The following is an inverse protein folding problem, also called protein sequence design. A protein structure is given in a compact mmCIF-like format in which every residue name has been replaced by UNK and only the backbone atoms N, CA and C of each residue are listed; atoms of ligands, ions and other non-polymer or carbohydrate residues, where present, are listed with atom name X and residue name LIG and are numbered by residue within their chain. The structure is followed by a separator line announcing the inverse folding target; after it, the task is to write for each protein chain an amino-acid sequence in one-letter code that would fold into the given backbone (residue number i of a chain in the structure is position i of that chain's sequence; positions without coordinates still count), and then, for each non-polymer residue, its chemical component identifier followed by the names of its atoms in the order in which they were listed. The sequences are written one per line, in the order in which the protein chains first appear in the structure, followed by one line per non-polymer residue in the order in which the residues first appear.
data_IF_838390984649
#
_entry.id   IF_838390984649
#
_cell.length_a   1.000
_cell.length_b   1.000
_cell.length_c   1.000
_cell.angle_alpha   90.00
_cell.angle_beta   90.00
_cell.angle_gamma   90.00
#
_symmetry.space_group_name_H-M   'P 1'
#
loop_
_entity.id
_entity.type
_entity.pdbx_description
1 polymer ?
#
# COMPACT_ATOMS: atom_id res chain seq x y z
N UNK A 1 19.21 -4.18 22.14
CA UNK A 1 18.69 -3.16 21.07
C UNK A 1 17.17 -2.66 21.42
N UNK A 2 16.35 -1.79 21.23
CA UNK A 2 15.13 -1.27 21.35
C UNK A 2 14.71 -1.91 19.73
N UNK A 3 13.67 -3.06 20.38
CA UNK A 3 12.77 -3.25 19.21
C UNK A 3 12.28 -2.32 18.59
N UNK A 4 11.91 -1.96 17.01
CA UNK A 4 11.21 -0.58 16.39
C UNK A 4 9.59 -0.79 16.73
N UNK A 5 9.14 0.46 17.02
CA UNK A 5 7.77 0.61 17.55
C UNK A 5 7.09 0.12 15.63
N UNK A 6 5.86 -1.06 15.66
CA UNK A 6 5.04 -1.15 14.43
C UNK A 6 3.92 -0.91 15.15
N UNK A 7 2.97 -0.26 14.39
CA UNK A 7 1.69 -0.11 14.50
C UNK A 7 0.27 -0.62 13.25
N UNK A 8 -0.15 -1.72 13.11
CA UNK A 8 -0.59 -2.14 12.01
C UNK A 8 -2.04 -1.54 12.41
N UNK A 9 -2.58 -0.92 11.18
CA UNK A 9 -3.55 -0.54 11.34
C UNK A 9 -4.76 -1.32 9.75
N UNK A 10 -5.64 -2.09 9.35
CA UNK A 10 -6.26 -3.11 8.72
C UNK A 10 -7.61 -2.84 9.03
N UNK A 11 -8.07 -2.72 7.88
CA UNK A 11 -9.58 -2.18 7.39
C UNK A 11 -9.87 -2.40 6.21
N UNK A 12 -11.25 -2.07 5.50
CA UNK A 12 -11.97 -2.32 4.62
C UNK A 12 -11.29 -0.88 3.80
N UNK A 13 -11.88 -0.96 2.26
CA UNK A 13 -11.55 0.75 1.65
C UNK A 13 -12.60 1.51 2.27
N UNK A 14 -11.99 2.97 2.28
CA UNK A 14 -12.83 4.13 2.76
C UNK A 14 -13.37 4.04 4.31
N UNK A 15 -12.41 3.16 5.03
CA UNK A 15 -12.92 3.22 6.30
C UNK A 15 -12.32 4.47 7.06
N UNK A 16 -11.02 4.83 6.58
CA UNK A 16 -10.26 6.09 7.47
C UNK A 16 -9.50 5.71 7.85
N UNK A 17 -8.54 4.80 7.41
CA UNK A 17 -7.29 4.36 7.74
C UNK A 17 -6.41 5.44 7.69
N UNK A 18 -6.37 5.31 6.16
CA UNK A 18 -5.48 6.61 5.58
C UNK A 18 -5.10 7.60 6.67
N UNK A 19 -6.31 8.24 6.91
CA UNK A 19 -6.37 9.75 7.26
C UNK A 19 -5.83 9.58 9.00
N UNK A 20 -7.07 8.08 9.55
CA UNK A 20 -6.27 7.97 11.24
C UNK A 20 -4.78 7.79 11.39
N UNK A 21 -3.90 6.57 10.75
CA UNK A 21 -2.78 6.38 10.71
C UNK A 21 -2.11 7.66 10.51
N UNK A 22 -2.17 8.34 9.37
CA UNK A 22 -1.20 9.60 8.97
C UNK A 22 -1.36 10.44 10.37
N UNK A 23 -2.58 10.81 10.81
CA UNK A 23 -2.99 11.71 11.98
C UNK A 23 -2.11 10.90 13.63
N UNK A 24 -2.42 9.56 13.88
CA UNK A 24 -1.49 8.68 14.88
C UNK A 24 0.01 8.97 14.31
N UNK A 25 0.60 8.83 13.50
CA UNK A 25 2.35 8.90 13.47
C UNK A 25 2.14 10.00 13.63
N UNK A 26 1.83 11.37 12.71
CA UNK A 26 2.19 12.94 12.96
C UNK A 26 2.15 13.19 14.61
N UNK A 27 0.77 12.74 15.39
CA UNK A 27 1.10 13.15 16.78
C UNK A 27 2.27 11.78 18.02
N UNK A 28 2.61 11.28 17.62
CA UNK A 28 3.51 10.45 18.14
C UNK A 28 5.36 10.65 17.36
N UNK A 29 5.18 11.14 16.36
CA UNK A 29 6.12 11.43 15.56
C UNK A 29 6.96 10.18 15.13
N UNK A 30 6.27 9.35 14.23
CA UNK A 30 6.84 8.01 13.73
C UNK A 30 6.49 8.53 12.21
N UNK A 31 7.30 7.09 11.21
CA UNK A 31 7.08 7.27 10.16
C UNK A 31 5.46 6.85 10.12
N UNK A 32 4.88 7.00 8.02
CA UNK A 32 3.66 6.85 7.99
C UNK A 32 4.18 6.13 6.52
N UNK A 33 3.46 4.78 6.57
CA UNK A 33 3.17 3.77 5.16
C UNK A 33 1.73 3.78 4.80
N UNK A 34 1.47 4.26 3.66
CA UNK A 34 -0.23 3.37 2.90
C UNK A 34 0.52 2.68 1.96
N UNK A 35 -0.03 1.15 2.58
CA UNK A 35 0.95 0.19 1.27
C UNK A 35 -0.17 0.42 0.30
N UNK A 36 -1.67 0.66 0.47
CA UNK A 36 -1.89 0.90 -0.83
C UNK A 36 -2.03 2.03 -2.12
N UNK A 37 -0.79 2.37 -1.61
CA UNK A 37 -0.08 3.51 -2.98
C UNK A 37 0.94 2.66 -3.47
N UNK A 38 2.01 1.66 -3.00
CA UNK A 38 2.84 0.75 -3.22
C UNK A 38 1.65 -0.28 -4.61
N UNK A 39 1.04 -1.06 -3.51
CA UNK A 39 -0.42 -1.76 -5.01
C UNK A 39 -0.50 -0.70 -5.84
N UNK A 40 -0.99 0.08 -5.73
CA UNK A 40 -1.45 1.20 -7.33
C UNK A 40 0.12 1.43 -8.29
N UNK A 41 1.04 1.75 -7.92
CA UNK A 41 2.29 1.98 -8.38
C UNK A 41 2.49 1.33 -9.05
N UNK A 42 2.39 -0.16 -8.53
CA UNK A 42 2.72 -1.68 -9.18
C UNK A 42 1.89 -1.76 -10.18
N UNK A 43 0.36 -1.48 -10.19
CA UNK A 43 -0.23 -1.45 -10.98
C UNK A 43 -0.17 -0.62 -12.14
N UNK A 44 0.05 1.04 -11.88
CA UNK A 44 0.32 1.51 -12.67
C UNK A 44 1.83 1.03 -13.85
N UNK A 45 2.81 0.43 -13.34
CA UNK A 45 3.57 0.12 -13.82
C UNK A 45 3.35 -1.23 -14.89
N UNK A 46 2.55 -2.47 -14.60
CA UNK A 46 2.20 -3.54 -15.49
C UNK A 46 1.28 -2.77 -15.90
N UNK A 47 0.56 -2.00 -16.50
CA UNK A 47 -0.69 -1.17 -17.32
C UNK A 47 0.61 -0.65 -18.39
N UNK A 48 1.31 0.05 -17.75
CA UNK A 48 2.26 1.17 -18.66
C UNK A 48 2.97 -0.17 -19.33
N UNK A 49 3.59 -1.12 -18.84
CA UNK A 49 4.53 -2.13 -19.42
C UNK A 49 3.57 -3.13 -20.64
N UNK A 50 2.25 -3.08 -20.76
CA UNK A 50 0.97 -3.76 -21.36
C UNK A 50 1.15 -4.69 -20.70
N UNK A 51 1.96 -5.60 -19.88
CA UNK A 51 1.45 -7.25 -19.46
C UNK A 51 -0.29 -7.37 -19.02
N UNK A 52 -0.37 -7.69 -20.31
CA UNK A 52 -2.42 -8.04 -19.72
C UNK A 52 -2.74 -9.40 -18.95
N UNK A 53 -4.15 -9.50 -18.63
CA UNK A 53 -4.39 -10.15 -17.46
C UNK A 53 -4.12 -11.11 -17.89
N UNK A 54 -4.04 -11.76 -19.17
CA UNK A 54 -3.16 -13.43 -19.72
C UNK A 54 -1.70 -13.39 -19.40
N UNK A 55 -1.14 -12.79 -19.12
CA UNK A 55 0.29 -12.39 -19.14
C UNK A 55 1.27 -12.99 -17.83
N UNK A 56 -0.03 -12.87 -16.72
CA UNK A 56 0.11 -13.02 -15.21
C UNK A 56 1.70 -14.32 -14.73
N UNK A 57 0.90 -15.09 -15.99
CA UNK A 57 1.99 -16.41 -15.33
C UNK A 57 3.54 -15.91 -16.07
N UNK A 58 3.72 -15.11 -16.62
CA UNK A 58 5.07 -14.40 -16.70
C UNK A 58 5.79 -13.45 -16.22
N UNK A 59 4.72 -12.81 -15.34
CA UNK A 59 5.39 -11.59 -13.64
C UNK A 59 6.34 -12.82 -13.39
N UNK A 60 7.49 -13.38 -13.56
CA UNK A 60 8.86 -13.82 -12.48
C UNK A 60 9.12 -12.67 -11.75
N UNK A 61 10.28 -13.52 -11.04
CA UNK A 61 10.95 -12.61 -10.19
C UNK A 61 11.80 -12.00 -10.63
N UNK A 62 12.23 -11.77 -11.76
CA UNK A 62 13.18 -10.96 -12.21
C UNK A 62 12.54 -9.66 -12.68
N UNK A 63 11.61 -9.56 -12.96
CA UNK A 63 10.98 -8.04 -13.05
C UNK A 63 10.72 -7.25 -12.41
N UNK A 64 10.43 -7.49 -11.17
CA UNK A 64 10.77 -6.40 -9.89
C UNK A 64 12.03 -6.10 -9.84
N UNK A 65 13.12 -6.50 -9.68
CA UNK A 65 14.78 -6.32 -9.51
C UNK A 65 14.62 -4.87 -10.13
N UNK A 66 13.82 -4.53 -11.19
CA UNK A 66 14.10 -3.65 -12.09
C UNK A 66 12.93 -2.47 -11.41
N UNK A 67 12.04 -2.55 -10.76
CA UNK A 67 10.91 -1.55 -10.07
C UNK A 67 11.47 -1.17 -8.66
N UNK A 68 11.75 -0.55 -8.83
CA UNK A 68 12.16 0.82 -7.03
C UNK A 68 10.71 1.71 -7.40
N UNK A 69 9.95 1.40 -5.93
CA UNK A 69 8.47 2.09 -5.58
C UNK A 69 9.03 2.54 -4.39
N UNK A 70 9.05 4.17 -4.06
CA UNK A 70 9.21 5.15 -3.10
C UNK A 70 7.76 5.81 -2.73
N UNK A 71 7.38 6.10 -1.48
CA UNK A 71 6.33 6.83 -0.89
C UNK A 71 6.72 7.40 0.27
N UNK A 72 6.85 9.32 -0.36
CA UNK A 72 7.21 9.97 0.46
C UNK A 72 5.64 10.97 1.10
N UNK A 73 5.49 11.17 2.35
CA UNK A 73 4.60 12.27 2.96
C UNK A 73 3.44 12.09 2.91
N UNK A 74 3.14 10.05 2.69
CA UNK A 74 1.88 9.86 2.62
C UNK A 74 1.00 10.35 1.20
N UNK A 75 1.68 10.62 0.16
CA UNK A 75 1.12 11.36 -1.38
C UNK A 75 1.96 11.47 -2.38
N UNK A 76 3.23 11.21 -1.74
CA UNK A 76 4.21 11.79 -3.15
C UNK A 76 4.95 9.78 -3.05
N UNK A 77 4.23 9.89 -4.75
CA UNK A 77 4.89 8.33 -5.06
C UNK A 77 5.65 8.12 -6.62
N UNK A 78 7.16 7.69 -5.65
CA UNK A 78 8.02 7.50 -7.04
C UNK A 78 8.10 6.19 -7.32
N UNK A 79 8.11 5.87 -9.18
CA UNK A 79 8.43 4.72 -9.71
C UNK A 79 9.40 5.18 -10.29
N UNK A 80 10.69 4.21 -10.19
CA UNK A 80 12.03 4.84 -10.73
C UNK A 80 12.74 5.79 -10.92
N UNK A 81 12.38 6.98 -9.78
CA UNK A 81 12.56 7.91 -9.53
C UNK A 81 11.64 8.91 -10.46
N UNK A 82 10.82 8.56 -11.51
CA UNK A 82 10.07 9.11 -12.14
C UNK A 82 8.41 9.47 -10.58
N UNK A 83 8.08 11.11 -10.99
CA UNK A 83 6.69 10.99 -10.00
C UNK A 83 5.92 10.74 -10.83
N UNK A 84 4.80 9.71 -9.97
CA UNK A 84 4.00 9.35 -10.49
C UNK A 84 2.61 9.29 -9.63
N UNK A 85 2.59 10.21 -8.66
CA UNK A 85 1.60 10.72 -7.82
C UNK A 85 0.19 11.17 -8.17
N UNK A 86 -0.10 11.29 -8.98
CA UNK A 86 -1.27 11.75 -10.03
C UNK A 86 -1.64 10.53 -10.75
N UNK A 87 -0.84 10.18 -11.31
CA UNK A 87 -1.10 9.06 -11.88
C UNK A 87 -1.87 7.43 -11.22
N UNK A 88 -0.98 7.60 -10.60
CA UNK A 88 -1.49 6.06 -9.71
C UNK A 88 -3.42 6.37 -9.26
N UNK A 89 -3.81 7.46 -9.56
CA UNK A 89 -5.14 7.48 -8.44
C UNK A 89 -6.34 7.43 -10.81
N UNK A 90 -5.56 7.46 -12.04
CA UNK A 90 -6.42 7.01 -12.82
C UNK A 90 -7.56 6.06 -12.78
N UNK A 91 -8.81 6.15 -13.69
CA UNK A 91 -9.79 5.09 -13.52
C UNK A 91 -8.38 3.87 -14.46
N UNK A 92 -7.97 3.74 -14.87
CA UNK A 92 -7.30 2.55 -15.34
C UNK A 92 -6.54 2.11 -13.71
N UNK A 93 -6.30 2.68 -13.31
CA UNK A 93 -5.27 1.94 -12.04
C UNK A 93 -6.31 1.71 -10.73
N UNK A 94 -7.54 2.79 -10.91
CA UNK A 94 -8.85 2.47 -10.48
C UNK A 94 -9.18 0.85 -10.50
N UNK A 95 -9.76 0.65 -11.76
CA UNK A 95 -10.31 -0.77 -12.18
C UNK A 95 -9.70 -1.88 -11.98
N UNK A 96 -7.99 -1.53 -12.08
CA UNK A 96 -7.43 -2.74 -11.70
C UNK A 96 -6.68 -3.09 -10.86
N UNK A 97 -6.53 -1.96 -9.74
CA UNK A 97 -5.63 -2.44 -8.51
C UNK A 97 -5.59 -3.81 -7.53
N UNK A 98 -7.35 -4.08 -8.03
CA UNK A 98 -7.32 -4.89 -6.60
C UNK A 98 -7.52 -6.41 -7.41
N UNK A 99 -7.10 -6.31 -8.85
CA UNK A 99 -7.04 -7.46 -9.78
C UNK A 99 -5.40 -7.71 -9.49
N UNK A 100 -4.50 -7.15 -9.66
CA UNK A 100 -3.15 -6.72 -9.46
C UNK A 100 -2.86 -7.27 -8.32
N UNK A 101 -3.73 -6.48 -7.50
CA UNK A 101 -3.32 -6.90 -5.56
C UNK A 101 -3.62 -8.73 -5.43
N UNK A 102 -4.05 -9.27 -6.19
CA UNK A 102 -5.01 -10.64 -6.39
C UNK A 102 -3.35 -11.48 -6.17
N UNK A 103 -2.65 -10.63 -7.16
CA UNK A 103 -1.24 -11.60 -8.02
C UNK A 103 -0.05 -12.29 -7.05
N UNK A 104 0.26 -13.59 -6.73
CA UNK A 104 0.36 -13.67 -5.61
C UNK A 104 2.20 -13.21 -5.81
N UNK A 105 3.07 -13.17 -6.76
CA UNK A 105 4.21 -12.50 -6.87
C UNK A 105 4.05 -11.36 -6.56
N UNK A 106 3.34 -10.15 -6.83
CA UNK A 106 3.21 -8.67 -6.99
C UNK A 106 3.39 -8.71 -5.11
N UNK A 107 2.02 -9.47 -4.72
CA UNK A 107 2.09 -9.11 -3.29
C UNK A 107 3.30 -10.12 -2.61
N UNK A 108 3.81 -10.55 -2.53
CA UNK A 108 5.27 -11.81 -2.01
C UNK A 108 6.39 -10.37 -1.96
N UNK A 109 6.21 -9.78 -3.84
CA UNK A 109 7.56 -8.29 -3.44
C UNK A 109 6.97 -7.32 -2.54
N UNK A 110 5.79 -7.01 -2.56
CA UNK A 110 5.36 -5.65 -1.76
C UNK A 110 5.97 -5.95 -0.86
N UNK A 111 5.62 -7.11 0.16
CA UNK A 111 5.00 -7.24 1.41
C UNK A 111 6.47 -7.56 1.49
N UNK A 112 7.70 -7.97 1.03
CA UNK A 112 8.98 -8.35 1.43
C UNK A 112 9.35 -6.60 1.52
N UNK A 113 9.24 -5.81 0.57
CA UNK A 113 9.51 -4.20 0.39
C UNK A 113 9.08 -3.53 1.72
N UNK A 114 7.72 -3.95 1.85
CA UNK A 114 7.35 -3.42 3.37
C UNK A 114 7.80 -3.88 4.62
N UNK A 115 8.58 -4.82 4.32
CA UNK A 115 8.61 -5.64 5.79
C UNK A 115 10.28 -4.95 5.59
N UNK A 116 11.03 -4.34 5.08
CA UNK A 116 12.45 -3.79 4.87
C UNK A 116 12.57 -2.63 5.47
N UNK A 117 11.14 -1.74 4.99
CA UNK A 117 10.77 -0.63 5.51
C UNK A 117 10.76 -0.23 6.65
N UNK A 118 9.81 -1.48 7.43
CA UNK A 118 9.76 -1.28 8.75
C UNK A 118 10.96 -1.90 10.07
N UNK A 119 11.71 -2.38 8.98
CA UNK A 119 12.94 -3.22 10.36
C UNK A 119 13.71 -1.74 10.39
N UNK A 120 13.84 -0.60 9.55
CA UNK A 120 14.87 0.71 9.92
C UNK A 120 13.75 1.90 10.67
N UNK A 121 12.80 1.38 10.86
CA UNK A 121 11.51 2.37 11.22
C UNK A 121 10.97 2.23 12.48
N UNK A 122 10.24 3.01 13.29
CA UNK A 122 9.16 2.58 13.92
C UNK A 122 7.95 3.35 12.78
N UNK A 123 7.33 2.88 13.09
CA UNK A 123 6.36 2.99 11.41
C UNK A 123 4.69 2.77 12.17
N UNK A 124 3.83 3.99 11.99
CA UNK A 124 2.06 3.15 11.35
C UNK A 124 2.33 2.71 9.65
N UNK A 125 1.71 1.66 9.56
CA UNK A 125 1.41 1.01 8.33
C UNK A 125 0.03 0.92 8.36
N UNK A 126 -0.76 0.99 7.24
CA UNK A 126 -2.46 0.90 6.70
C UNK A 126 -2.39 0.08 5.80
N UNK A 127 -3.30 -0.91 5.74
CA UNK A 127 -3.91 -1.39 4.61
C UNK A 127 -4.50 -2.17 4.84
N UNK A 128 -4.78 -3.67 4.34
CA UNK A 128 -5.55 -4.59 4.39
C UNK A 128 -5.54 -5.93 5.25
N UNK A 129 -4.05 -6.55 5.60
CA UNK A 129 -3.59 -7.90 5.97
C UNK A 129 -2.42 -7.48 6.74
N UNK A 130 -2.01 -5.94 7.44
CA UNK A 130 -0.74 -5.35 7.65
C UNK A 130 -0.50 -6.23 8.53
N UNK A 131 -1.62 -6.25 9.80
CA UNK A 131 -1.21 -6.96 11.46
C UNK A 131 -1.39 -8.34 11.21
N UNK A 132 -1.38 -9.47 10.08
CA UNK A 132 -1.81 -10.62 9.80
C UNK A 132 -0.49 -11.15 9.03
N UNK A 133 -0.05 -10.08 8.06
CA UNK A 133 1.06 -10.96 6.53
C UNK A 133 2.40 -9.92 6.95
N UNK A 134 2.18 -8.71 6.80
CA UNK A 134 3.45 -7.47 6.74
C UNK A 134 4.30 -7.39 8.06
N UNK A 135 3.17 -7.10 9.17
CA UNK A 135 3.72 -6.63 10.49
C UNK A 135 3.33 -7.98 11.58
N UNK A 136 3.60 -9.40 10.91
CA UNK A 136 2.74 -10.05 12.27
C UNK A 136 3.06 -9.78 13.98
N UNK A 137 4.38 -9.50 14.30
CA UNK A 137 4.75 -9.31 15.22
C UNK A 137 4.52 -7.39 15.72
N UNK A 138 3.62 -6.75 15.06
CA UNK A 138 3.07 -5.47 15.50
C UNK A 138 3.47 -5.51 16.72
N UNK A 139 3.24 -4.86 17.63
CA UNK A 139 3.36 -4.22 19.11
C UNK A 139 1.59 -3.95 19.25
N UNK A 140 1.52 -3.08 18.52
CA UNK A 140 -0.37 -2.49 18.15
C UNK A 140 -0.90 -3.12 17.23
N UNK A 141 -2.13 -3.33 17.00
CA UNK A 141 -2.61 -4.04 16.28
C UNK A 141 -4.22 -3.44 16.45
N UNK A 142 -4.44 -2.92 15.10
CA UNK A 142 -5.91 -1.72 15.19
C UNK A 142 -7.02 -2.53 13.64
N UNK A 143 -8.14 -2.69 13.73
CA UNK A 143 -9.30 -3.48 12.81
C UNK A 143 -9.76 -2.08 12.87
N UNK A 144 -9.98 -1.10 11.54
CA UNK A 144 -10.66 0.23 11.60
C UNK A 144 -12.22 -0.13 10.78
N UNK A 145 -13.16 -0.71 11.06
CA UNK A 145 -14.36 -0.93 10.85
C UNK A 145 -15.41 0.45 10.11
N UNK A 146 -16.29 0.35 9.33
CA UNK A 146 -17.14 1.61 9.11
C UNK A 146 -18.23 0.61 8.13
N UNK A 147 -19.64 1.51 8.46
CA UNK A 147 -21.05 0.73 7.51
C UNK A 147 -20.65 0.84 6.09
N UNK A 148 -21.24 0.08 5.57
CA UNK A 148 -21.04 0.07 4.06
C UNK A 148 -22.08 1.09 3.40
N UNK A 149 -22.83 2.07 3.98
CA UNK A 149 -23.32 3.34 3.93
C UNK A 149 -22.20 4.45 3.61
N UNK A 150 -21.85 4.41 4.87
CA UNK A 150 -20.46 5.43 4.95
C UNK A 150 -19.39 5.30 4.52
N UNK A 151 -19.08 4.16 4.19
CA UNK A 151 -17.99 3.80 2.85
C UNK A 151 -17.94 4.10 1.55
N UNK A 152 -19.74 4.00 0.99
CA UNK A 152 -20.00 4.24 -0.45
C UNK A 152 -19.94 5.62 -0.47
N UNK A 153 -20.57 6.81 0.68
CA UNK A 153 -20.63 8.04 0.64
C UNK A 153 -18.98 8.40 0.23
N UNK A 154 -18.31 7.93 1.43
CA UNK A 154 -17.02 8.33 1.27
C UNK A 154 -15.96 8.21 -0.14
N UNK A 155 -16.48 6.83 -0.71
CA UNK A 155 -15.71 6.84 -2.20
C UNK A 155 -16.28 7.63 -3.20
N UNK A 156 -17.42 8.02 -3.36
CA UNK A 156 -18.47 9.03 -3.70
C UNK A 156 -17.60 10.33 -3.68
N UNK A 157 -17.17 10.54 -2.82
CA UNK A 157 -16.31 11.79 -2.59
C UNK A 157 -14.75 12.28 -2.77
N UNK A 158 -14.46 10.86 -2.98
CA UNK A 158 -13.04 10.20 -3.51
C UNK A 158 -12.85 10.22 -5.12
N UNK A 159 -13.78 10.10 -5.85
CA UNK A 159 -13.73 9.95 -7.03
C UNK A 159 -14.40 11.27 -7.71
#
# INVERSE_FOLDING_TARGET
MNENLHIAIDGPAASGKTDTGKLLAQEIGISFLDTGLMYRAMTYYFINFKLDENDFDLINKDIFDDINIEVFDSQNVYLNNIDISKMIFSDDVNNKVSLYAGIQSIRENLVKKQQLIAEDNDIVMVGRDIGTVVLPNAKFKFFLDCSLNTRAIRRMHQD
#
